data_IF_700224714430
#
_entry.id   IF_700224714430
#
_cell.length_a   1.000
_cell.length_b   1.000
_cell.length_c   1.000
_cell.angle_alpha   90.00
_cell.angle_beta   90.00
_cell.angle_gamma   90.00
#
_symmetry.space_group_name_H-M   'P 1'
#
loop_
_entity.id
_entity.type
_entity.pdbx_description
1 polymer ?
#
# COMPACT_ATOMS: atom_id res chain seq x y z
N UNK A 1 3.78 -6.13 -14.23
CA UNK A 1 4.24 -7.50 -12.87
C UNK A 1 5.42 -8.28 -13.42
N UNK A 2 5.44 -9.27 -14.45
CA UNK A 2 6.63 -10.06 -14.56
C UNK A 2 7.70 -9.56 -15.03
N UNK A 3 8.16 -8.60 -15.63
CA UNK A 3 9.42 -7.84 -16.25
C UNK A 3 9.58 -7.18 -14.67
N UNK A 4 9.11 -6.42 -13.42
CA UNK A 4 9.15 -5.49 -12.42
C UNK A 4 10.82 -5.92 -11.89
N UNK A 5 11.19 -5.35 -12.15
CA UNK A 5 12.71 -5.65 -11.69
C UNK A 5 12.60 -6.05 -9.89
N UNK A 6 11.95 -5.16 -9.45
CA UNK A 6 11.45 -5.76 -7.64
C UNK A 6 10.97 -7.27 -7.82
N UNK A 7 10.34 -7.70 -8.99
CA UNK A 7 9.22 -8.51 -8.61
C UNK A 7 10.70 -9.66 -8.71
N UNK A 8 11.78 -9.44 -9.74
CA UNK A 8 12.66 -10.66 -9.96
C UNK A 8 13.59 -10.97 -9.37
N UNK A 9 14.10 -9.99 -8.69
CA UNK A 9 14.74 -9.87 -6.88
C UNK A 9 14.15 -10.84 -6.30
N UNK A 10 12.79 -10.64 -5.72
CA UNK A 10 12.09 -10.92 -4.46
C UNK A 10 12.06 -12.56 -4.92
N UNK A 11 11.82 -13.23 -6.56
CA UNK A 11 11.96 -14.60 -7.27
C UNK A 11 13.80 -14.95 -6.76
N UNK A 12 14.36 -14.58 -6.89
CA UNK A 12 15.95 -14.64 -6.56
C UNK A 12 16.21 -14.77 -5.31
N UNK A 13 15.83 -14.19 -4.38
CA UNK A 13 15.30 -14.20 -3.11
C UNK A 13 14.74 -15.31 -2.24
N UNK A 14 14.31 -16.01 -3.14
CA UNK A 14 12.70 -16.95 -2.83
C UNK A 14 12.03 -16.54 -1.29
N UNK A 15 12.09 -15.23 -1.85
CA UNK A 15 10.81 -14.57 -0.82
C UNK A 15 9.06 -14.92 -1.16
N UNK A 16 8.36 -15.66 0.41
CA UNK A 16 7.28 -15.49 0.40
C UNK A 16 6.35 -14.50 0.15
N UNK A 17 6.94 -13.15 -0.33
CA UNK A 17 5.98 -12.28 -0.45
C UNK A 17 5.27 -12.52 -1.99
N UNK A 18 5.75 -13.33 -2.65
CA UNK A 18 5.20 -12.79 -3.51
C UNK A 18 3.79 -14.14 -3.46
N UNK A 19 3.47 -14.53 -2.53
CA UNK A 19 2.59 -15.12 -1.75
C UNK A 19 0.94 -14.28 -2.06
N UNK A 20 2.02 -13.17 -0.57
CA UNK A 20 1.06 -11.75 -0.07
C UNK A 20 0.63 -11.19 -1.27
N UNK A 21 1.60 -11.06 -2.44
CA UNK A 21 1.06 -9.80 -3.63
C UNK A 21 0.03 -10.82 -4.40
N UNK A 22 0.33 -11.85 -4.33
CA UNK A 22 -0.87 -12.82 -5.21
C UNK A 22 -2.31 -12.82 -4.63
N UNK A 23 -2.52 -12.86 -3.12
CA UNK A 23 -3.59 -12.98 -2.69
C UNK A 23 -4.47 -11.56 -2.62
N UNK A 24 -3.37 -10.46 -2.63
CA UNK A 24 -3.75 -8.86 -3.00
C UNK A 24 -4.21 -8.58 -4.17
N UNK A 25 -3.71 -9.28 -5.49
CA UNK A 25 -4.18 -9.51 -6.40
C UNK A 25 -5.37 -10.18 -6.91
N UNK A 26 -5.34 -11.30 -6.41
CA UNK A 26 -6.59 -11.89 -6.45
C UNK A 26 -8.01 -11.05 -5.61
N UNK A 27 -7.96 -10.31 -4.39
CA UNK A 27 -8.41 -9.53 -3.68
C UNK A 27 -9.05 -8.43 -5.03
N UNK A 28 -8.60 -7.52 -5.28
CA UNK A 28 -8.50 -6.59 -6.52
C UNK A 28 -9.28 -7.34 -7.35
N UNK A 29 -9.36 -8.30 -8.19
CA UNK A 29 -9.59 -8.85 -9.42
C UNK A 29 -11.09 -9.23 -8.69
N UNK A 30 -11.40 -10.07 -7.56
CA UNK A 30 -12.30 -10.72 -7.51
C UNK A 30 -13.61 -9.61 -6.57
N UNK A 31 -13.28 -8.02 -6.03
CA UNK A 31 -13.71 -6.97 -6.05
C UNK A 31 -14.04 -6.43 -7.27
N UNK A 32 -13.59 -6.58 -8.33
CA UNK A 32 -13.94 -5.95 -9.50
C UNK A 32 -14.89 -6.84 -9.94
N UNK A 33 -14.61 -7.87 -9.79
CA UNK A 33 -15.72 -8.98 -10.23
C UNK A 33 -17.06 -9.20 -9.54
N UNK A 34 -17.06 -8.14 -8.22
CA UNK A 34 -17.88 -8.20 -7.77
C UNK A 34 -18.63 -9.24 -6.85
N UNK A 35 -17.71 -10.08 -6.50
CA UNK A 35 -18.15 -11.25 -5.41
C UNK A 35 -17.70 -10.66 -4.22
N UNK A 36 -18.16 -10.53 -3.86
CA UNK A 36 -18.23 -9.28 -2.45
C UNK A 36 -17.44 -11.30 -1.23
N UNK A 37 -18.07 -12.20 -1.52
CA UNK A 37 -17.87 -13.10 -0.98
C UNK A 37 -16.10 -13.46 -0.99
N UNK A 38 -15.89 -14.25 -2.30
CA UNK A 38 -14.11 -13.87 -2.68
C UNK A 38 -13.77 -13.17 -2.21
N UNK A 39 -13.98 -11.90 -2.79
CA UNK A 39 -13.18 -10.76 -2.21
C UNK A 39 -12.98 -10.38 -0.73
N UNK A 40 -13.88 -10.72 0.28
CA UNK A 40 -13.81 -11.14 2.04
C UNK A 40 -13.05 -12.29 2.01
N UNK A 41 -12.78 -13.53 1.52
CA UNK A 41 -11.80 -14.22 1.71
C UNK A 41 -10.55 -14.34 1.13
N UNK A 42 -10.14 -13.78 0.51
CA UNK A 42 -8.77 -13.51 -0.38
C UNK A 42 -7.86 -12.17 0.57
N UNK A 43 -9.14 -11.37 1.04
CA UNK A 43 -8.53 -10.20 1.62
C UNK A 43 -8.41 -10.61 3.31
N UNK A 44 -9.21 -11.88 3.76
CA UNK A 44 -8.54 -12.44 4.93
C UNK A 44 -7.36 -13.12 4.78
N UNK A 45 -7.22 -13.48 4.15
CA UNK A 45 -6.25 -14.76 3.73
C UNK A 45 -4.69 -13.38 3.73
N UNK A 46 -5.25 -12.24 3.06
CA UNK A 46 -4.26 -11.52 3.28
C UNK A 46 -3.70 -10.74 4.62
N UNK A 47 -4.59 -10.63 5.39
CA UNK A 47 -4.38 -9.60 6.44
C UNK A 47 -3.77 -10.55 7.08
N UNK A 48 -4.69 -12.51 7.05
CA UNK A 48 -3.83 -13.29 7.80
C UNK A 48 -2.48 -13.22 7.56
N UNK A 49 -1.72 -13.14 6.69
CA UNK A 49 -0.77 -13.09 6.51
C UNK A 49 0.53 -12.14 6.82
N UNK A 50 -0.03 -10.63 6.47
CA UNK A 50 0.66 -9.53 6.44
C UNK A 50 -0.39 -8.27 7.50
N UNK A 51 -1.15 -8.41 8.00
CA UNK A 51 -1.68 -7.51 8.75
C UNK A 51 -2.10 -6.25 7.92
N UNK A 52 -1.44 -5.27 7.73
CA UNK A 52 -1.92 -4.28 7.32
C UNK A 52 -2.49 -4.24 6.32
N UNK A 53 -2.89 -4.97 4.96
CA UNK A 53 -3.91 -5.82 3.90
C UNK A 53 -4.93 -5.14 4.58
N UNK A 54 -5.65 -5.17 5.81
CA UNK A 54 -6.59 -4.76 6.73
C UNK A 54 -7.47 -3.60 6.09
N UNK A 55 -6.27 -2.36 5.97
CA UNK A 55 -6.46 -1.30 5.41
C UNK A 55 -7.81 -1.43 4.01
N UNK A 56 -7.09 -1.94 3.15
CA UNK A 56 -7.84 -2.62 1.93
C UNK A 56 -9.39 -2.95 2.15
N UNK A 57 -10.03 -3.16 3.18
CA UNK A 57 -10.88 -2.88 3.25
C UNK A 57 -11.99 -2.39 3.09
N UNK A 58 -11.67 -0.94 3.46
CA UNK A 58 -12.42 0.10 3.04
C UNK A 58 -12.44 0.84 1.53
N UNK A 59 -11.25 0.70 0.87
CA UNK A 59 -11.85 0.91 -0.58
C UNK A 59 -12.31 -0.59 -0.87
N UNK A 60 -12.44 -1.49 -0.83
CA UNK A 60 -13.00 -2.76 -1.20
C UNK A 60 -14.60 -2.50 -1.05
N UNK A 61 -14.78 -2.92 -0.09
CA UNK A 61 -16.26 -1.98 0.59
C UNK A 61 -16.64 -0.93 -0.01
N UNK A 62 -16.03 -0.29 0.09
CA UNK A 62 -16.47 1.54 -1.15
C UNK A 62 -16.83 1.25 -2.63
N UNK A 63 -16.07 0.02 -3.33
CA UNK A 63 -16.35 -0.61 -4.56
C UNK A 63 -17.52 -1.51 -4.65
N UNK A 64 -17.56 -2.08 -3.64
CA UNK A 64 -18.41 -3.36 -4.03
C UNK A 64 -19.91 -2.37 -3.75
N UNK A 65 -20.48 -1.37 -2.82
CA UNK A 65 -21.43 -0.58 -2.46
C UNK A 65 -21.40 0.28 -3.70
N UNK A 66 -20.53 0.96 -4.42
CA UNK A 66 -20.91 1.77 -5.56
C UNK A 66 -21.25 0.56 -7.28
N UNK A 67 -20.69 -0.49 -7.07
CA UNK A 67 -21.30 -1.48 -7.71
C UNK A 67 -22.96 -2.35 -7.34
N UNK A 68 -23.17 -2.37 -6.47
CA UNK A 68 -24.38 -2.29 -5.85
C UNK A 68 -25.46 -1.04 -5.87
N UNK A 69 -25.34 0.39 -6.60
CA UNK A 69 -26.04 1.36 -7.24
C UNK A 69 -25.84 1.99 -5.18
N UNK A 70 -25.65 1.50 -4.40
CA UNK A 70 -26.03 1.76 -2.72
C UNK A 70 -25.12 2.56 -2.63
N UNK A 71 -26.12 3.66 -2.07
CA UNK A 71 -25.27 5.23 -1.89
C UNK A 71 -24.81 5.28 -0.86
N UNK A 72 -23.24 5.79 -1.21
CA UNK A 72 -22.52 5.92 0.70
C UNK A 72 -22.75 7.15 1.29
N UNK A 73 -24.07 7.19 2.18
CA UNK A 73 -24.81 8.14 2.71
C UNK A 73 -24.87 7.22 4.35
N UNK A 74 -24.16 7.24 5.25
CA UNK A 74 -23.90 7.51 6.52
C UNK A 74 -25.12 7.23 7.25
N UNK A 75 -26.69 7.79 6.61
CA UNK A 75 -27.92 7.70 7.31
C UNK A 75 -28.58 6.79 6.69
N UNK A 76 -28.54 6.02 5.39
CA UNK A 76 -28.52 5.03 4.76
C UNK A 76 -28.60 3.70 5.14
N UNK A 77 -29.31 2.96 5.71
CA UNK A 77 -29.81 1.79 6.25
C UNK A 77 -29.13 0.60 5.17
N UNK A 78 -29.33 0.35 3.89
CA UNK A 78 -28.66 -0.57 3.09
C UNK A 78 -27.33 -0.19 3.05
N UNK A 79 -26.53 0.68 3.55
CA UNK A 79 -24.97 1.25 3.50
C UNK A 79 -24.43 0.07 4.86
N UNK A 80 -25.45 0.45 5.96
CA UNK A 80 -24.92 -0.05 6.98
C UNK A 80 -25.35 -1.80 6.84
N UNK A 81 -26.60 -2.10 6.30
CA UNK A 81 -26.82 -3.69 6.13
C UNK A 81 -25.57 -4.09 5.30
N UNK A 82 -25.24 -3.91 3.92
CA UNK A 82 -24.15 -4.26 3.27
C UNK A 82 -22.87 -4.18 3.87
N UNK A 83 -22.62 -3.30 4.46
CA UNK A 83 -21.19 -3.45 5.74
C UNK A 83 -20.63 -4.17 6.45
N UNK A 84 -21.77 -4.82 7.13
CA UNK A 84 -22.26 -5.13 8.13
C UNK A 84 -22.06 -6.87 7.98
N UNK A 85 -22.68 -6.67 6.59
CA UNK A 85 -22.80 -7.92 5.93
C UNK A 85 -21.17 -8.55 5.03
N UNK A 86 -20.57 -7.42 4.37
CA UNK A 86 -18.77 -7.86 4.44
C UNK A 86 -18.14 -7.71 4.96
N UNK A 87 -18.70 -6.91 5.93
CA UNK A 87 -17.84 -7.71 7.79
C UNK A 87 -17.58 -8.86 8.08
N UNK A 88 -18.72 -9.42 8.07
CA UNK A 88 -19.13 -10.23 8.93
C UNK A 88 -18.48 -11.33 7.78
N UNK A 89 -18.80 -11.41 6.27
CA UNK A 89 -17.96 -12.24 5.55
C UNK A 89 -16.53 -12.41 5.74
N UNK A 90 -15.95 -11.39 6.15
CA UNK A 90 -14.53 -11.14 6.13
C UNK A 90 -14.27 -11.65 7.37
N UNK A 91 -14.59 -11.23 8.52
CA UNK A 91 -14.07 -11.54 10.44
C UNK A 91 -14.30 -13.23 10.10
N UNK A 92 -15.78 -13.53 9.51
CA UNK A 92 -15.96 -15.17 9.30
C UNK A 92 -14.72 -15.83 8.09
N UNK A 93 -14.31 -15.57 7.41
CA UNK A 93 -13.21 -16.45 6.51
C UNK A 93 -12.08 -16.02 7.47
N UNK A 94 -11.47 -15.12 8.00
CA UNK A 94 -10.21 -15.04 9.15
C UNK A 94 -10.41 -15.55 10.22
N UNK A 95 -11.53 -16.07 11.29
CA UNK A 95 -11.86 -16.85 12.12
C UNK A 95 -11.45 -17.98 11.50
N UNK A 96 -11.96 -18.58 10.21
CA UNK A 96 -12.13 -19.75 9.87
C UNK A 96 -10.62 -19.87 9.81
N UNK A 97 -9.70 -19.54 8.86
CA UNK A 97 -8.58 -19.02 8.76
C UNK A 97 -7.50 -19.68 10.13
N UNK A 98 -7.58 -18.75 11.38
CA UNK A 98 -7.60 -18.74 12.69
C UNK A 98 -7.80 -19.96 13.17
N UNK A 99 -8.73 -20.66 13.55
CA UNK A 99 -9.18 -21.68 13.73
C UNK A 99 -8.37 -22.99 13.22
N UNK A 100 -8.44 -22.90 11.89
CA UNK A 100 -7.59 -23.90 10.56
C UNK A 100 -6.10 -23.87 11.24
N UNK A 101 -5.67 -22.69 11.82
CA UNK A 101 -4.00 -22.65 12.12
C UNK A 101 -4.31 -23.27 13.96
N UNK A 102 -4.97 -22.74 14.51
CA UNK A 102 -5.33 -23.92 15.69
C UNK A 102 -5.54 -25.04 15.89
N UNK A 103 -6.21 -25.54 15.10
CA UNK A 103 -5.89 -27.13 15.03
C UNK A 103 -5.27 -27.75 14.55
N UNK A 104 -4.32 -27.31 13.47
CA UNK A 104 -3.39 -27.84 12.70
C UNK A 104 -1.73 -27.33 13.24
N UNK A 105 -1.66 -26.34 14.11
CA UNK A 105 -0.52 -26.27 15.78
C UNK A 105 -1.07 -26.99 16.50
N UNK A 106 -2.00 -26.78 17.10
CA UNK A 106 -2.44 -27.06 18.47
C UNK A 106 -2.34 -26.47 19.84
N UNK A 107 -1.99 -24.78 19.35
CA UNK A 107 -1.65 -23.68 19.95
C UNK A 107 -1.67 -22.73 19.46
N UNK A 108 -1.90 -21.66 20.44
CA UNK A 108 -2.25 -20.38 20.31
C UNK A 108 -0.99 -19.71 20.17
N UNK A 109 0.03 -20.03 20.23
CA UNK A 109 1.24 -19.34 20.17
C UNK A 109 1.50 -18.57 19.18
N UNK A 110 1.49 -19.38 17.82
CA UNK A 110 1.22 -18.41 16.69
C UNK A 110 0.85 -16.96 16.62
N UNK A 111 -0.19 -16.36 17.62
CA UNK A 111 -0.59 -15.49 17.22
C UNK A 111 0.59 -14.08 18.04
N UNK A 112 0.81 -14.64 19.27
CA UNK A 112 2.02 -13.67 19.45
C UNK A 112 3.55 -14.00 18.95
N UNK A 113 3.62 -14.78 18.17
CA UNK A 113 4.51 -15.10 17.30
C UNK A 113 4.59 -14.41 16.06
N UNK A 114 3.10 -13.90 15.40
CA UNK A 114 3.20 -13.58 13.75
C UNK A 114 2.80 -11.80 14.27
N UNK A 115 1.54 -11.69 15.12
CA UNK A 115 0.65 -10.83 15.04
C UNK A 115 1.39 -10.02 16.07
N UNK A 116 2.14 -10.65 17.21
CA UNK A 116 2.48 -9.49 18.48
C UNK A 116 4.06 -9.11 17.88
N UNK A 117 4.67 -10.22 17.06
CA UNK A 117 6.13 -9.66 16.71
C UNK A 117 5.93 -9.12 15.44
N UNK A 118 4.86 -8.82 14.41
CA UNK A 118 4.43 -7.17 13.92
C UNK A 118 4.57 -6.40 14.14
N UNK A 119 3.41 -6.14 15.30
CA UNK A 119 3.40 -5.12 16.66
C UNK A 119 4.30 -4.40 16.91
N UNK A 120 5.45 -5.58 17.90
CA UNK A 120 6.48 -5.10 18.39
C UNK A 120 7.32 -4.85 17.92
N UNK A 121 7.88 -4.78 16.50
CA UNK A 121 9.09 -5.14 16.22
C UNK A 121 10.28 -5.01 16.92
N UNK A 122 10.23 -6.09 17.28
CA UNK A 122 11.66 -6.70 18.20
C UNK A 122 12.87 -7.01 17.70
N UNK A 123 12.68 -7.70 16.17
CA UNK A 123 13.77 -7.78 15.25
C UNK A 123 14.33 -6.58 14.64
N UNK A 124 15.23 -6.27 14.62
CA UNK A 124 15.98 -5.01 13.95
C UNK A 124 17.31 -4.81 12.90
N UNK A 125 17.24 -6.12 12.61
CA UNK A 125 17.59 -6.53 11.70
C UNK A 125 17.72 -5.61 10.20
N UNK A 126 18.98 -5.54 9.55
CA UNK A 126 18.60 -4.77 8.49
C UNK A 126 18.06 -4.82 7.25
N UNK A 127 16.59 -3.69 6.35
CA UNK A 127 15.61 -4.11 5.93
C UNK A 127 15.71 -3.04 5.02
N UNK A 128 14.97 -2.82 4.47
CA UNK A 128 14.56 -1.29 3.72
C UNK A 128 13.55 -0.65 4.46
N UNK A 129 13.03 -0.69 5.11
CA UNK A 129 11.59 0.00 6.20
C UNK A 129 12.21 1.09 7.26
N UNK A 130 11.38 1.68 7.68
CA UNK A 130 12.05 2.89 8.31
C UNK A 130 12.46 2.56 10.08
N UNK A 131 12.02 1.44 10.37
CA UNK A 131 11.96 0.98 11.65
C UNK A 131 12.86 0.89 12.02
N UNK A 132 13.79 -0.76 11.45
CA UNK A 132 15.11 -1.43 11.75
C UNK A 132 16.02 0.01 12.50
N UNK A 133 16.39 1.00 11.71
CA UNK A 133 17.50 1.73 12.11
C UNK A 133 17.25 2.86 13.26
N UNK A 134 15.84 3.12 12.85
CA UNK A 134 15.20 4.49 14.11
C UNK A 134 15.17 3.79 15.25
N UNK A 135 14.51 2.48 15.74
CA UNK A 135 14.53 1.74 17.27
C UNK A 135 15.76 1.41 17.23
N UNK A 136 16.71 1.16 16.19
CA UNK A 136 18.55 1.09 16.83
C UNK A 136 19.14 1.91 17.19
N UNK A 137 18.41 3.06 16.91
CA UNK A 137 19.50 4.80 17.70
C UNK A 137 18.28 5.12 18.87
N UNK A 138 17.36 4.81 19.18
CA UNK A 138 16.39 4.98 20.26
C UNK A 138 16.40 4.66 21.52
N UNK A 139 16.79 5.30 22.86
CA UNK A 139 16.32 4.44 23.79
C UNK A 139 15.02 3.59 24.08
N UNK A 140 15.47 2.33 24.76
CA UNK A 140 13.84 1.54 25.12
C UNK A 140 13.01 2.23 26.06
N UNK A 141 13.23 3.16 26.60
CA UNK A 141 12.25 3.82 26.77
C UNK A 141 11.04 4.59 26.37
N UNK A 142 11.52 5.40 25.30
CA UNK A 142 10.36 6.04 24.34
C UNK A 142 9.73 4.82 23.35
N UNK A 143 10.72 3.04 23.53
CA UNK A 143 10.39 2.84 22.09
C UNK A 143 8.85 2.63 22.03
N UNK A 144 7.88 2.33 22.88
CA UNK A 144 6.69 2.03 23.21
C UNK A 144 6.00 2.85 22.36
N UNK A 145 6.33 3.98 22.54
CA UNK A 145 5.28 5.33 22.28
C UNK A 145 5.45 5.38 20.35
N UNK A 146 7.06 5.57 20.41
CA UNK A 146 7.06 5.66 18.82
C UNK A 146 6.50 4.56 18.38
N UNK A 147 6.66 3.03 18.66
CA UNK A 147 6.28 1.86 17.72
C UNK A 147 4.44 1.65 17.93
N UNK A 148 3.84 2.80 18.67
CA UNK A 148 2.08 2.82 18.43
C UNK A 148 2.35 3.99 17.17
N UNK A 149 3.39 5.14 17.61
CA UNK A 149 2.88 5.98 16.13
C UNK A 149 3.14 5.42 15.20
N UNK A 150 4.41 5.09 14.49
CA UNK A 150 4.53 4.14 13.63
C UNK A 150 3.53 3.89 13.00
N UNK A 151 2.76 2.37 13.68
CA UNK A 151 1.77 1.62 13.38
C UNK A 151 0.74 2.29 13.13
N UNK A 152 -0.04 3.62 13.92
CA UNK A 152 -1.06 3.84 13.69
C UNK A 152 -1.42 4.95 12.17
N UNK A 153 0.20 5.65 11.86
CA UNK A 153 0.38 6.13 10.67
C UNK A 153 -0.20 5.12 8.95
N UNK A 154 -0.17 3.94 9.21
CA UNK A 154 -0.45 2.96 8.23
C UNK A 154 -1.96 2.89 7.98
N UNK A 155 -2.58 3.15 8.97
CA UNK A 155 -4.11 2.59 9.39
C UNK A 155 -4.45 4.34 9.28
N UNK A 156 -4.16 5.34 9.88
CA UNK A 156 -4.44 7.15 9.92
C UNK A 156 -4.82 7.57 8.36
N UNK A 157 -4.03 7.32 7.49
CA UNK A 157 -4.27 7.33 6.31
C UNK A 157 -5.33 6.95 5.49
N UNK A 158 -5.91 5.89 5.90
CA UNK A 158 -7.46 5.33 5.62
C UNK A 158 -8.76 6.29 5.68
N UNK A 159 -8.13 6.99 6.79
CA UNK A 159 -9.88 7.63 6.83
C UNK A 159 -10.00 9.16 5.91
N UNK A 160 -8.91 9.80 5.68
CA UNK A 160 -8.77 11.13 4.94
C UNK A 160 -9.44 10.74 3.38
N UNK A 161 -8.73 9.73 3.39
CA UNK A 161 -8.38 8.91 1.91
C UNK A 161 -10.16 8.41 1.58
N UNK A 162 -10.88 7.77 2.44
CA UNK A 162 -11.60 7.33 2.07
C UNK A 162 -12.88 8.30 2.17
N UNK A 163 -12.70 9.47 2.50
CA UNK A 163 -13.64 10.82 2.68
C UNK A 163 -13.58 11.46 0.64
N UNK A 164 -12.13 11.66 0.89
CA UNK A 164 -11.93 12.37 -0.42
C UNK A 164 -12.12 11.50 -1.36
N UNK A 165 -11.48 10.38 -1.47
CA UNK A 165 -11.50 8.84 -3.22
C UNK A 165 -12.85 8.11 -2.95
N UNK A 166 -13.92 8.46 -1.99
CA UNK A 166 -15.14 7.55 -1.94
C UNK A 166 -16.02 7.06 -3.41
N UNK A 167 -15.57 8.20 -4.12
CA UNK A 167 -16.31 8.21 -5.77
C UNK A 167 -15.54 7.23 -6.40
N UNK A 168 -14.21 7.13 -6.54
CA UNK A 168 -12.92 6.15 -6.53
C UNK A 168 -12.04 5.28 -6.20
N UNK A 169 -13.01 3.99 -5.91
CA UNK A 169 -12.50 3.28 -4.62
C UNK A 169 -10.93 2.48 -5.31
N UNK A 170 -11.24 2.42 -6.96
CA UNK A 170 -10.01 1.54 -7.38
C UNK A 170 -8.59 2.57 -7.11
N UNK A 171 -8.63 4.00 -7.49
CA UNK A 171 -7.73 4.71 -6.84
C UNK A 171 -6.80 4.75 -5.71
N UNK A 172 -8.36 4.58 -4.65
CA UNK A 172 -8.31 4.51 -3.34
C UNK A 172 -7.21 3.19 -3.13
N UNK A 173 -7.69 2.15 -3.78
CA UNK A 173 -7.04 0.94 -3.08
C UNK A 173 -5.57 1.08 -3.77
N UNK A 174 -5.36 1.60 -5.23
CA UNK A 174 -3.93 2.15 -5.26
C UNK A 174 -3.03 2.51 -4.55
N UNK A 175 -3.25 3.71 -3.91
CA UNK A 175 -2.68 4.64 -2.94
C UNK A 175 -2.72 3.68 -2.13
N UNK A 176 -3.81 2.97 -1.42
CA UNK A 176 -3.13 2.76 0.06
C UNK A 176 -2.23 1.27 0.10
N UNK A 177 -2.31 0.07 -0.91
CA UNK A 177 -1.16 -0.60 -1.20
C UNK A 177 0.34 0.39 -1.36
N UNK A 178 0.15 1.52 -2.04
CA UNK A 178 1.92 2.23 -1.92
C UNK A 178 1.66 2.56 -0.30
N UNK A 179 0.68 3.03 0.27
CA UNK A 179 1.14 3.22 1.99
C UNK A 179 1.46 1.85 2.74
N UNK A 180 0.82 1.02 2.44
CA UNK A 180 1.14 -0.15 3.11
C UNK A 180 2.36 -0.62 2.75
N UNK A 181 3.38 -0.83 1.09
CA UNK A 181 4.70 -0.76 1.51
C UNK A 181 5.42 -0.27 1.81
N UNK A 182 5.08 1.45 2.33
CA UNK A 182 6.08 2.57 2.80
C UNK A 182 5.89 2.50 4.50
N UNK A 183 5.04 2.55 5.01
CA UNK A 183 5.06 2.38 6.71
C UNK A 183 4.74 0.74 6.92
N UNK A 184 4.49 -0.03 6.14
CA UNK A 184 4.75 -1.61 6.78
C UNK A 184 5.96 -1.86 7.82
N UNK A 185 6.29 -2.59 9.23
CA UNK A 185 7.45 -2.20 9.47
C UNK A 185 8.57 -3.51 9.24
N UNK A 186 7.90 -4.28 8.58
CA UNK A 186 9.04 -5.20 7.56
C UNK A 186 8.85 -5.08 6.30
N UNK A 187 8.86 -4.09 5.35
CA UNK A 187 8.98 -4.05 4.25
C UNK A 187 9.76 -4.69 3.12
N UNK A 188 9.52 -5.37 2.24
CA UNK A 188 10.73 -5.76 0.98
C UNK A 188 10.50 -5.29 0.06
N UNK A 189 11.37 -5.98 -0.51
CA UNK A 189 11.65 -5.07 -2.30
C UNK A 189 10.37 -5.85 -3.11
N UNK A 190 9.75 -6.55 -3.07
CA UNK A 190 8.48 -7.21 -3.59
C UNK A 190 7.42 -6.65 -3.14
N UNK A 191 6.91 -5.86 -2.20
CA UNK A 191 6.07 -5.22 -0.96
C UNK A 191 6.11 -4.19 -2.72
N UNK A 192 6.80 -3.05 -3.16
CA UNK A 192 6.81 -2.36 -3.89
C UNK A 192 6.89 -2.69 -5.15
N UNK A 193 7.24 -4.08 -5.35
CA UNK A 193 6.55 -4.00 -7.02
C UNK A 193 5.35 -4.08 -7.01
N UNK A 194 4.59 -4.76 -6.36
CA UNK A 194 3.12 -5.15 -6.67
C UNK A 194 2.41 -3.54 -6.62
N UNK A 195 2.52 -2.35 -6.23
CA UNK A 195 2.10 -0.63 -6.60
C UNK A 195 2.56 -0.44 -7.43
N UNK A 196 4.14 -0.79 -8.00
CA UNK A 196 4.63 -0.11 -8.90
C UNK A 196 3.71 -0.63 -10.26
N UNK A 197 3.40 -2.16 -9.96
CA UNK A 197 3.11 -2.40 -11.60
C UNK A 197 1.23 -2.06 -11.73
N UNK A 198 1.14 -1.13 -11.41
CA UNK A 198 -0.36 -0.44 -11.41
C UNK A 198 0.16 0.43 -12.07
N UNK A 199 1.21 0.84 -12.35
CA UNK A 199 1.46 2.52 -12.88
C UNK A 199 0.93 2.52 -14.25
N UNK A 200 0.94 1.44 -15.35
CA UNK A 200 0.28 1.73 -16.69
C UNK A 200 -1.02 1.79 -16.95
N UNK A 201 -1.67 1.30 -15.45
CA UNK A 201 -3.47 1.30 -15.39
C UNK A 201 -3.24 3.11 -15.43
N UNK A 202 -2.87 3.92 -14.57
CA UNK A 202 -2.72 5.11 -14.64
C UNK A 202 -2.21 6.41 -15.48
N UNK A 203 -1.86 5.84 -16.56
CA UNK A 203 -1.74 6.16 -18.03
C UNK A 203 -1.71 7.84 -17.71
N UNK A 204 -2.98 7.56 -17.75
CA UNK A 204 -4.04 8.81 -18.37
C UNK A 204 -3.45 10.43 -17.45
N UNK A 205 -2.87 9.74 -16.34
CA UNK A 205 -2.49 10.69 -15.20
C UNK A 205 -1.28 11.33 -15.35
N UNK A 206 -0.37 10.71 -16.66
CA UNK A 206 1.03 11.04 -16.92
C UNK A 206 1.40 12.17 -17.12
N UNK A 207 0.33 13.09 -18.23
CA UNK A 207 0.21 14.67 -18.79
C UNK A 207 0.06 15.39 -17.39
N UNK A 208 -0.20 14.66 -16.45
CA UNK A 208 -0.60 15.68 -15.38
C UNK A 208 0.67 15.45 -14.27
N UNK A 209 1.10 14.70 -14.11
CA UNK A 209 2.84 14.94 -13.12
C UNK A 209 3.59 15.37 -13.56
N UNK A 210 3.90 15.91 -12.35
CA UNK A 210 5.18 17.64 -12.68
C UNK A 210 6.70 16.97 -12.50
N UNK A 211 6.97 16.13 -11.25
CA UNK A 211 7.64 15.83 -10.79
C UNK A 211 8.44 14.50 -11.71
N UNK A 212 8.01 13.73 -12.01
CA UNK A 212 8.15 12.17 -12.46
C UNK A 212 9.85 11.87 -13.17
N UNK A 213 10.00 13.07 -13.73
CA UNK A 213 11.48 12.76 -14.35
C UNK A 213 12.69 12.19 -13.16
N UNK A 214 12.60 13.56 -11.92
CA UNK A 214 13.70 13.11 -10.86
C UNK A 214 13.25 12.46 -9.84
N UNK A 215 11.57 12.06 -9.81
CA UNK A 215 11.27 11.03 -8.81
C UNK A 215 11.66 9.87 -9.41
N UNK A 216 11.48 9.47 -10.69
CA UNK A 216 12.24 8.43 -11.20
C UNK A 216 13.58 8.20 -11.17
N UNK A 217 14.62 9.19 -11.60
CA UNK A 217 15.96 8.73 -11.57
C UNK A 217 16.21 8.59 -9.75
N UNK A 218 15.78 9.40 -8.88
CA UNK A 218 15.71 9.04 -7.27
C UNK A 218 15.19 7.19 -7.08
N UNK A 219 14.34 6.95 -7.52
CA UNK A 219 14.05 5.98 -7.56
C UNK A 219 14.95 4.15 -8.18
N UNK A 220 15.71 5.08 -9.34
CA UNK A 220 16.90 4.25 -9.72
C UNK A 220 18.01 4.00 -9.06
N UNK A 221 18.41 5.72 -8.35
CA UNK A 221 19.96 6.03 -7.97
C UNK A 221 20.01 4.93 -6.76
N UNK A 222 18.73 5.25 -6.23
CA UNK A 222 18.60 4.34 -4.54
C UNK A 222 18.64 3.20 -4.74
N UNK A 223 17.89 2.44 -6.04
CA UNK A 223 17.96 0.87 -6.15
C UNK A 223 19.61 0.51 -6.90
N UNK A 224 19.78 1.33 -7.39
CA UNK A 224 21.53 0.59 -7.48
C UNK A 224 22.13 1.09 -6.30
N UNK A 225 22.04 1.95 -5.30
CA UNK A 225 23.05 2.13 -4.50
C UNK A 225 22.93 1.10 -2.97
N UNK A 226 21.50 0.64 -3.10
CA UNK A 226 21.43 -0.53 -2.20
C UNK A 226 22.34 -1.78 -2.29
N UNK A 227 22.81 -2.28 -2.82
CA UNK A 227 23.93 -3.49 -3.11
C UNK A 227 25.04 -2.65 -2.85
N UNK A 228 25.51 -1.64 -3.41
CA UNK A 228 26.84 -1.23 -3.20
C UNK A 228 27.06 -1.02 -1.91
N UNK A 229 26.30 0.40 -1.23
CA UNK A 229 26.42 0.63 0.50
C UNK A 229 26.04 -0.81 1.51
N UNK A 230 25.34 -1.67 0.95
CA UNK A 230 25.34 -2.66 1.34
C UNK A 230 26.74 -3.70 1.56
N UNK A 231 27.23 -3.68 0.37
CA UNK A 231 28.50 -4.53 -0.01
C UNK A 231 29.84 -3.85 0.98
N UNK A 232 29.72 -2.16 0.87
CA UNK A 232 30.68 -1.60 1.76
C UNK A 232 30.61 -1.55 3.13
N UNK A 233 29.19 -1.47 3.63
CA UNK A 233 29.26 -1.53 4.87
C UNK A 233 29.54 -3.18 5.47
N UNK A 234 29.04 -3.96 5.06
CA UNK A 234 29.18 -5.64 5.43
C UNK A 234 30.09 -6.14 5.24
N UNK A 235 30.93 -6.40 3.97
CA UNK A 235 32.22 -6.80 3.14
C UNK A 235 33.30 -5.85 3.34
N UNK A 236 33.06 -4.68 2.88
CA UNK A 236 34.39 -4.22 2.60
C UNK A 236 34.67 -3.25 4.25
N UNK A 237 33.98 -2.84 5.01
CA UNK A 237 34.16 -2.28 6.38
C UNK A 237 34.37 -0.97 6.25
N UNK A 238 34.13 -0.30 5.16
CA UNK A 238 34.67 1.00 4.32
C UNK A 238 33.51 2.09 4.71
N UNK A 239 32.43 1.58 4.69
CA UNK A 239 31.31 2.43 5.29
C UNK A 239 30.31 1.68 6.40
N UNK A 240 29.17 2.89 7.92
CA UNK A 240 28.68 2.24 8.40
C UNK A 240 27.56 2.30 7.92
N UNK A 241 26.58 1.36 9.06
CA UNK A 241 25.33 1.13 8.20
C UNK A 241 24.41 2.87 8.62
N UNK A 242 24.62 3.94 8.93
CA UNK A 242 24.24 5.02 8.45
C UNK A 242 24.00 5.20 6.92
N UNK A 243 25.13 5.16 6.34
CA UNK A 243 25.10 5.77 4.50
C UNK A 243 23.90 4.48 3.87
N UNK A 244 23.73 3.24 4.59
CA UNK A 244 22.45 1.99 3.93
C UNK A 244 21.64 2.48 4.30
N UNK A 245 21.58 3.07 5.76
CA UNK A 245 19.89 3.44 6.00
C UNK A 245 19.43 4.59 5.10
N UNK A 246 20.95 5.51 5.08
CA UNK A 246 20.34 7.14 4.60
C UNK A 246 19.69 6.80 3.13
N UNK A 247 20.15 5.63 2.59
CA UNK A 247 19.42 5.82 1.03
C UNK A 247 18.13 4.70 0.80
N UNK A 248 17.98 3.98 1.95
CA UNK A 248 16.63 3.34 2.38
C UNK A 248 15.59 4.27 2.65
N UNK A 249 15.88 5.54 3.50
CA UNK A 249 15.52 6.64 3.76
C UNK A 249 14.93 7.16 2.33
N UNK A 250 16.12 7.71 1.81
CA UNK A 250 16.38 8.39 0.34
C UNK A 250 14.71 7.78 -0.49
N UNK A 251 15.14 6.20 -0.39
CA UNK A 251 14.20 5.63 -1.13
C UNK A 251 12.68 5.71 -0.81
N UNK A 252 12.25 5.59 0.35
CA UNK A 252 11.02 5.70 1.12
C UNK A 252 10.57 7.03 0.38
N UNK A 253 11.24 8.14 1.00
CA UNK A 253 10.78 9.51 0.40
C UNK A 253 10.35 10.04 -0.93
N UNK A 254 11.58 8.93 -1.60
CA UNK A 254 11.27 9.13 -3.13
C UNK A 254 9.50 8.26 -3.05
N UNK A 255 9.67 7.52 -2.82
CA UNK A 255 8.06 6.99 -2.99
C UNK A 255 6.80 7.77 -2.45
N UNK A 256 7.16 8.02 -1.07
CA UNK A 256 6.25 9.03 -0.81
C UNK A 256 5.71 10.13 -1.74
N UNK A 257 7.00 10.84 -2.23
CA UNK A 257 6.62 12.18 -3.29
C UNK A 257 6.11 11.23 -4.84
N UNK A 258 6.09 10.15 -4.91
CA UNK A 258 6.21 9.62 -6.33
C UNK A 258 4.49 9.54 -6.12
N UNK A 259 3.74 8.68 -5.22
CA UNK A 259 2.62 8.59 -4.86
C UNK A 259 1.73 10.16 -4.71
N UNK A 260 2.16 10.67 -4.08
CA UNK A 260 1.73 12.42 -3.44
C UNK A 260 1.98 12.97 -5.01
N UNK A 261 2.55 13.25 -6.22
CA UNK A 261 2.50 13.68 -7.49
C UNK A 261 1.28 12.65 -8.51
N UNK A 262 1.24 11.25 -7.95
CA UNK A 262 0.43 10.46 -8.18
C UNK A 262 -1.20 11.46 -7.91
N UNK A 263 -1.33 11.20 -6.76
CA UNK A 263 -2.31 11.48 -5.86
C UNK A 263 -2.79 13.39 -6.46
N UNK A 264 -2.15 14.10 -6.47
CA UNK A 264 -2.14 15.39 -7.13
C UNK A 264 -2.35 15.67 -8.36
N UNK A 265 -1.63 14.50 -9.43
CA UNK A 265 -2.39 14.65 -10.99
C UNK A 265 -3.74 14.29 -11.38
N UNK A 266 -4.30 13.13 -10.02
CA UNK A 266 -5.41 12.57 -10.04
C UNK A 266 -6.50 13.69 -9.50
N UNK A 267 -6.12 14.37 -8.53
CA UNK A 267 -7.04 15.51 -8.08
C UNK A 267 -7.05 17.20 -9.74
N UNK A 268 -6.02 17.09 -9.90
CA UNK A 268 -6.06 18.17 -10.84
C UNK A 268 -6.80 17.88 -12.03
N UNK A 269 -6.94 16.38 -12.26
CA UNK A 269 -7.38 15.56 -13.48
C UNK A 269 -9.25 15.76 -13.34
N UNK A 270 -9.20 15.82 -11.77
CA UNK A 270 -10.79 15.29 -11.60
C UNK A 270 -11.36 17.21 -11.88
N UNK A 271 -11.18 17.68 -10.95
CA UNK A 271 -10.20 19.02 -11.29
C UNK A 271 -10.73 19.81 -12.76
N UNK A 272 -10.21 19.20 -13.76
CA UNK A 272 -10.61 19.46 -14.97
C UNK A 272 -11.78 19.09 -15.52
N UNK A 273 -12.01 17.80 -15.47
CA UNK A 273 -13.11 17.01 -15.91
C UNK A 273 -14.35 18.00 -15.27
N UNK A 274 -13.94 18.03 -14.30
CA UNK A 274 -15.48 19.15 -13.59
C UNK A 274 -15.31 20.84 -13.78
N UNK A 275 -14.63 21.39 -14.04
CA UNK A 275 -14.69 22.82 -14.17
C UNK A 275 -14.00 22.66 -15.48
N UNK A 276 -13.83 22.21 -16.36
CA UNK A 276 -13.48 21.97 -18.04
C UNK A 276 -11.71 22.40 -17.91
N UNK A 277 -11.27 22.41 -19.36
CA UNK A 277 -9.96 22.68 -19.57
C UNK A 277 -10.20 23.87 -20.70
N UNK A 278 -9.66 25.09 -19.97
CA UNK A 278 -9.37 26.25 -20.76
C UNK A 278 -8.45 25.73 -21.39
N UNK A 279 -8.74 25.38 -23.14
CA UNK A 279 -8.02 25.17 -23.93
C UNK A 279 -7.77 26.75 -24.82
N UNK A 280 -6.89 27.00 -25.28
CA UNK A 280 -6.99 28.07 -26.37
C UNK A 280 -6.64 27.43 -27.57
N UNK A 281 -7.90 27.58 -28.44
CA UNK A 281 -7.98 26.97 -29.69
C UNK A 281 -6.60 27.71 -30.49
N UNK A 282 -6.06 26.51 -31.84
CA UNK A 282 -5.15 27.83 -32.43
C UNK A 282 -5.43 28.89 -32.99
N UNK A 283 -7.16 29.32 -33.23
CA UNK A 283 -7.35 30.55 -33.75
C UNK A 283 -7.54 31.29 -32.55
N UNK A 284 -7.35 31.23 -31.16
CA UNK A 284 -7.21 32.65 -30.38
C UNK A 284 -8.57 32.23 -29.17
N UNK A 285 -9.38 31.23 -29.75
CA UNK A 285 -10.61 30.94 -28.94
C UNK A 285 -10.72 30.48 -28.07
N UNK A 286 -11.73 30.48 -26.79
CA UNK A 286 -11.19 29.66 -25.74
C UNK A 286 -12.67 28.81 -25.85
N UNK A 287 -11.91 27.60 -25.71
CA UNK A 287 -12.41 26.28 -26.13
C UNK A 287 -12.43 25.43 -25.04
N UNK A 288 -13.43 25.27 -24.15
CA UNK A 288 -13.79 24.92 -22.45
C UNK A 288 -14.48 23.32 -23.03
N UNK A 289 -13.37 22.36 -22.80
CA UNK A 289 -13.79 21.32 -22.98
C UNK A 289 -14.41 20.37 -21.51
N UNK A 290 -15.73 20.47 -21.13
CA UNK A 290 -16.75 19.90 -20.32
C UNK A 290 -17.24 18.64 -20.46
N UNK A 291 -16.69 17.42 -19.57
CA UNK A 291 -17.80 16.49 -19.86
C UNK A 291 -18.79 16.61 -18.61
N UNK A 292 -20.33 16.48 -19.57
CA UNK A 292 -21.45 16.66 -18.85
C UNK A 292 -21.92 15.36 -18.08
#
# INVERSE_FOLDING_TARGET
YLLNPYTVLSCVAKSTCAINNTLIAFFILTTIKGSAFLSAIFLALATYQSLYPLTLFVPGLLYLLQRQYIPVKVKSKAFWIFSWEYAMMYVGSLVVIICLSFFLLSSWDFIPAVYGFILSVPDLTPNIGLFWYFFAEMFEHFSLFFVCVFQINVVFYTIPLAIKLKEHPIFFMFIQMAIISIFKSYPTVGDVALYMAFFPVWNHLYRFLRNIFVLACIIIVCSLLFPVLWHLWIYAGSANSNFFYAITLTFNVGQILLISDYFYAFLRREYYLTHGLHLTAKDGTEAMLVLK
#
